data_IF_253284092863
#
_entry.id   IF_253284092863
#
_cell.length_a   1.000
_cell.length_b   1.000
_cell.length_c   1.000
_cell.angle_alpha   90.00
_cell.angle_beta   90.00
_cell.angle_gamma   90.00
#
_symmetry.space_group_name_H-M   'P 1'
#
loop_
_entity.id
_entity.type
_entity.pdbx_description
1 polymer ?
#
# COMPACT_ATOMS: atom_id res chain seq x y z
N UNK A 1 5.99 -21.16 14.99
CA UNK A 1 6.37 -19.98 15.27
C UNK A 1 5.63 -19.04 14.48
N UNK A 2 4.67 -18.55 14.48
CA UNK A 2 3.44 -17.48 13.69
C UNK A 2 3.78 -15.91 13.63
N UNK A 3 5.04 -16.17 12.34
CA UNK A 3 5.34 -14.56 12.34
C UNK A 3 3.83 -13.92 12.18
N UNK A 4 3.30 -12.86 12.60
CA UNK A 4 2.50 -11.54 13.10
C UNK A 4 2.70 -11.09 11.51
N UNK A 5 3.09 -10.90 10.58
CA UNK A 5 2.64 -10.00 9.24
C UNK A 5 2.09 -8.76 10.13
N UNK A 6 1.64 -7.94 11.15
CA UNK A 6 1.08 -6.89 11.43
C UNK A 6 1.66 -5.93 11.04
N UNK A 7 2.16 -5.71 9.85
CA UNK A 7 2.09 -4.29 9.49
C UNK A 7 2.29 -4.15 8.24
N UNK A 8 0.94 -3.78 7.97
CA UNK A 8 0.45 -2.82 6.15
C UNK A 8 -1.13 -2.61 6.62
N UNK A 9 -1.79 -2.57 7.02
CA UNK A 9 -3.74 -2.70 6.80
C UNK A 9 -3.71 -1.80 8.17
N UNK A 10 -4.09 -0.42 7.94
CA UNK A 10 -4.66 0.38 8.63
C UNK A 10 -6.09 0.39 9.53
N UNK A 11 -6.88 0.37 10.35
CA UNK A 11 -8.34 0.15 11.01
C UNK A 11 -8.88 1.34 9.64
N UNK A 12 -8.51 2.23 9.27
CA UNK A 12 -9.06 3.42 8.23
C UNK A 12 -9.52 2.80 6.90
N UNK A 13 -8.32 2.16 6.38
CA UNK A 13 -8.51 1.57 5.16
C UNK A 13 -9.88 0.36 5.01
N UNK A 14 -9.34 -0.38 6.13
CA UNK A 14 -10.41 -1.73 6.28
C UNK A 14 -11.86 -1.30 6.47
N UNK A 15 -11.90 0.00 7.46
CA UNK A 15 -13.71 0.28 7.71
C UNK A 15 -13.50 1.10 6.47
N UNK A 16 -12.93 1.43 5.47
CA UNK A 16 -13.67 2.38 4.09
C UNK A 16 -13.93 0.97 3.02
N UNK A 17 -13.20 0.18 3.64
CA UNK A 17 -13.39 -0.83 2.54
C UNK A 17 -14.80 -1.41 2.47
N UNK A 18 -14.96 -1.65 3.71
CA UNK A 18 -15.79 -2.41 4.21
C UNK A 18 -17.31 -1.56 3.92
N UNK A 19 -17.35 -0.39 4.33
CA UNK A 19 -17.94 0.74 3.88
C UNK A 19 -18.82 0.81 2.40
N UNK A 20 -17.83 0.91 1.75
CA UNK A 20 -17.80 1.23 0.12
C UNK A 20 -18.68 -0.35 -0.22
N UNK A 21 -18.56 -1.40 0.16
CA UNK A 21 -19.11 -2.66 0.02
C UNK A 21 -18.73 -3.17 -1.23
N UNK A 22 -17.54 -3.12 -1.52
CA UNK A 22 -16.84 -3.64 -2.85
C UNK A 22 -15.39 -3.06 -2.95
N UNK A 23 -14.83 -3.24 -3.96
CA UNK A 23 -12.85 -3.59 -4.36
C UNK A 23 -12.90 -1.96 -4.87
N UNK A 24 -11.98 -1.29 -3.81
CA UNK A 24 -11.16 0.15 -3.97
C UNK A 24 -9.80 -0.46 -4.72
N UNK A 25 -9.47 0.15 -5.91
CA UNK A 25 -8.59 0.54 -6.93
C UNK A 25 -7.92 2.47 -6.47
N UNK A 26 -6.22 1.87 -6.22
CA UNK A 26 -5.80 3.30 -6.12
C UNK A 26 -4.43 3.45 -6.48
N UNK A 27 -3.33 4.26 -6.93
CA UNK A 27 -2.09 3.97 -6.87
C UNK A 27 -1.87 5.29 -5.81
N UNK A 28 -0.63 5.36 -5.37
CA UNK A 28 -0.03 6.19 -4.12
C UNK A 28 -0.91 7.93 -4.85
N UNK A 29 -0.88 8.38 -3.94
CA UNK A 29 -1.39 9.79 -3.39
C UNK A 29 -0.83 11.14 -3.83
N UNK A 30 -0.33 10.65 -5.13
CA UNK A 30 0.70 11.70 -5.35
C UNK A 30 0.66 12.19 -7.36
N UNK A 31 1.21 13.34 -8.03
CA UNK A 31 1.36 13.66 -8.85
C UNK A 31 1.84 12.83 -10.01
N UNK A 32 1.90 12.83 -11.17
CA UNK A 32 2.67 11.77 -11.80
C UNK A 32 4.21 11.82 -11.96
N UNK A 33 5.21 11.25 -11.48
CA UNK A 33 6.50 11.26 -11.21
C UNK A 33 6.91 11.72 -10.48
N UNK A 34 6.25 12.56 -9.09
CA UNK A 34 6.30 12.81 -7.91
C UNK A 34 6.60 11.77 -6.81
N UNK A 35 7.32 11.76 -5.59
CA UNK A 35 7.23 11.13 -4.65
C UNK A 35 6.02 10.60 -3.61
N UNK A 36 5.66 9.32 -3.32
CA UNK A 36 4.87 9.34 -2.64
C UNK A 36 4.22 10.14 -1.71
N UNK A 37 3.24 10.45 -0.81
CA UNK A 37 3.16 11.64 0.27
C UNK A 37 2.39 10.84 1.30
N UNK A 38 3.04 11.12 2.46
CA UNK A 38 2.54 10.28 3.75
C UNK A 38 1.88 11.12 4.63
N UNK A 39 1.24 12.09 4.72
CA UNK A 39 0.77 12.78 5.16
C UNK A 39 -0.86 13.41 4.31
N UNK A 40 -1.87 13.82 5.25
CA UNK A 40 -2.99 14.03 4.55
C UNK A 40 -2.68 16.11 4.09
N UNK A 41 -1.89 16.46 4.83
CA UNK A 41 -1.83 17.78 4.65
C UNK A 41 -0.84 18.19 3.05
N UNK A 42 -0.22 17.26 2.78
CA UNK A 42 0.83 17.04 2.11
C UNK A 42 -0.25 16.94 0.85
N UNK A 43 -0.74 15.93 0.76
CA UNK A 43 -1.92 15.67 -0.20
C UNK A 43 -2.67 16.51 -0.42
N UNK A 44 -2.99 17.56 0.53
CA UNK A 44 -4.20 18.44 -0.41
C UNK A 44 -3.40 19.70 -1.16
N UNK A 45 -2.41 20.02 -0.19
CA UNK A 45 -1.03 20.92 -0.93
C UNK A 45 -0.54 20.56 -2.21
N UNK A 46 -0.34 19.02 -2.90
CA UNK A 46 -0.15 18.70 -3.94
C UNK A 46 -1.46 18.29 -5.03
N UNK A 47 -2.46 18.00 -4.43
CA UNK A 47 -3.77 17.28 -5.13
C UNK A 47 -5.05 18.89 -5.19
N UNK A 48 -5.07 19.45 -4.20
CA UNK A 48 -5.95 20.42 -4.28
C UNK A 48 -7.04 19.79 -4.50
N UNK A 49 -7.96 20.73 -5.45
CA UNK A 49 -9.54 20.43 -5.89
C UNK A 49 -9.26 19.73 -6.73
N UNK A 50 -8.29 18.76 -7.25
CA UNK A 50 -8.11 17.83 -8.13
C UNK A 50 -8.80 16.32 -7.41
N UNK A 51 -9.47 16.23 -5.64
CA UNK A 51 -9.60 15.37 -5.37
C UNK A 51 -11.02 15.70 -4.29
N UNK A 52 -12.28 15.05 -4.61
CA UNK A 52 -13.37 15.75 -3.70
C UNK A 52 -13.42 14.93 -2.53
N UNK A 53 -12.07 14.41 -2.17
CA UNK A 53 -12.35 14.06 -0.53
C UNK A 53 -10.91 13.41 -0.31
N UNK A 54 -10.28 13.76 1.08
CA UNK A 54 -8.94 13.75 1.69
C UNK A 54 -9.70 13.14 2.90
N UNK A 55 -9.09 11.65 3.30
CA UNK A 55 -9.54 11.39 4.86
C UNK A 55 -8.27 11.14 5.24
N UNK A 56 -7.77 12.17 6.80
CA UNK A 56 -6.82 11.93 7.52
C UNK A 56 -6.62 11.23 8.68
N UNK A 57 -5.84 10.17 8.23
CA UNK A 57 -5.60 8.89 9.39
C UNK A 57 -4.40 8.99 9.97
N UNK A 58 -3.93 10.41 10.07
CA UNK A 58 -2.74 10.43 10.41
C UNK A 58 -1.39 10.40 9.51
N UNK A 59 0.15 10.71 9.82
CA UNK A 59 1.11 10.18 8.85
C UNK A 59 0.93 8.71 8.58
N UNK A 60 1.40 7.83 7.21
CA UNK A 60 2.02 7.23 7.29
C UNK A 60 3.19 6.58 7.62
N UNK A 61 3.59 5.52 7.97
CA UNK A 61 5.25 5.26 7.96
C UNK A 61 5.96 5.53 6.64
N UNK A 62 4.76 5.60 5.81
CA UNK A 62 6.10 5.81 4.54
C UNK A 62 6.98 4.41 4.26
N UNK A 63 7.22 4.71 2.82
CA UNK A 63 8.48 3.66 3.01
C UNK A 63 8.11 3.13 1.12
N UNK A 64 9.22 1.75 1.14
CA UNK A 64 8.80 1.16 -0.35
C UNK A 64 7.52 0.56 -0.38
N UNK A 65 6.83 0.50 -1.59
CA UNK A 65 5.77 0.04 -2.02
C UNK A 65 5.54 -1.19 -1.47
N UNK A 66 3.82 -1.85 -1.87
CA UNK A 66 3.94 -3.28 -1.54
C UNK A 66 4.95 -4.27 -2.14
N UNK A 67 5.47 -5.51 -1.89
CA UNK A 67 5.99 -6.49 -3.06
C UNK A 67 4.99 -7.02 -3.81
N UNK A 68 4.73 -7.23 -4.89
CA UNK A 68 4.17 -7.93 -6.27
C UNK A 68 4.66 -8.98 -6.46
N UNK A 69 3.94 -10.21 -6.39
CA UNK A 69 4.75 -11.80 -6.54
C UNK A 69 3.57 -12.03 -7.57
N UNK A 70 4.11 -12.76 -8.39
CA UNK A 70 2.93 -13.35 -9.52
C UNK A 70 2.92 -14.87 -9.23
N UNK A 71 2.15 -15.49 -9.25
CA UNK A 71 1.50 -16.39 -8.55
C UNK A 71 0.74 -17.31 -9.79
N UNK A 72 0.73 -16.85 -11.42
CA UNK A 72 0.24 -17.67 -12.21
C UNK A 72 1.47 -18.68 -12.96
N UNK A 73 2.60 -18.65 -12.37
CA UNK A 73 3.94 -19.39 -12.48
C UNK A 73 4.53 -19.91 -11.33
N UNK A 74 5.13 -20.99 -12.33
CA UNK A 74 5.77 -22.27 -11.06
C UNK A 74 7.22 -21.98 -11.01
N UNK A 75 8.55 -22.51 -10.58
CA UNK A 75 7.92 -21.08 -9.50
C UNK A 75 7.23 -19.79 -9.56
N UNK A 76 6.88 -19.20 -8.52
CA UNK A 76 6.36 -18.08 -8.40
C UNK A 76 7.51 -17.17 -8.88
N UNK A 77 7.09 -15.31 -9.13
CA UNK A 77 8.38 -15.16 -9.59
C UNK A 77 7.94 -13.15 -8.99
N UNK A 78 8.68 -13.17 -8.01
CA UNK A 78 8.88 -11.20 -7.84
C UNK A 78 8.74 -10.41 -9.14
N UNK A 79 7.88 -9.58 -9.03
CA UNK A 79 7.71 -8.50 -9.82
C UNK A 79 8.27 -7.16 -9.75
N UNK A 80 7.84 -7.24 -8.62
CA UNK A 80 8.20 -5.73 -7.72
C UNK A 80 8.76 -6.17 -6.07
N UNK A 81 9.71 -5.94 -6.11
CA UNK A 81 10.47 -5.71 -4.46
C UNK A 81 9.76 -4.88 -3.63
N UNK A 82 9.44 -4.66 -2.59
CA UNK A 82 8.98 -4.12 -2.07
C UNK A 82 9.16 -3.82 -0.15
N UNK A 83 8.12 -3.59 0.39
CA UNK A 83 8.42 -3.52 2.19
C UNK A 83 8.36 -5.55 2.51
N UNK A 84 8.06 -6.18 1.72
CA UNK A 84 8.37 -7.74 2.24
C UNK A 84 9.21 -8.11 1.09
N UNK A 85 10.66 -8.01 1.63
CA UNK A 85 11.88 -8.52 1.28
C UNK A 85 11.76 -9.76 0.62
N UNK A 86 12.26 -10.38 -0.40
CA UNK A 86 12.71 -11.69 -1.61
C UNK A 86 13.32 -12.46 -0.01
N UNK A 87 14.33 -12.48 0.37
CA UNK A 87 14.43 -13.11 1.76
C UNK A 87 13.13 -13.71 2.39
N UNK A 88 12.02 -12.56 3.07
CA UNK A 88 11.21 -13.74 3.75
C UNK A 88 10.33 -14.13 3.16
N UNK A 89 9.85 -13.83 1.46
CA UNK A 89 9.53 -14.68 0.75
C UNK A 89 10.17 -16.18 0.29
N UNK A 90 11.05 -15.93 -0.01
CA UNK A 90 12.02 -17.04 0.25
C UNK A 90 12.19 -18.38 1.08
N UNK A 91 12.10 -17.73 2.69
CA UNK A 91 12.30 -18.47 3.42
C UNK A 91 10.46 -19.04 4.32
N UNK A 92 9.45 -18.42 3.37
CA UNK A 92 8.06 -19.29 3.91
C UNK A 92 7.48 -19.57 2.93
N UNK A 93 7.74 -19.30 1.27
CA UNK A 93 7.08 -20.24 0.16
C UNK A 93 7.43 -20.88 -0.55
N UNK A 94 9.02 -21.29 -0.15
CA UNK A 94 9.83 -21.58 -1.39
C UNK A 94 10.45 -22.73 0.09
#
# INVERSE_FOLDING_TARGET
MRARATALVTAITVALTAAVGGPITGTSANLTGQPALSDAQAVLDSLGDRVDLVLDGGPTKGGVGSTILDVTVDPPRILREGMITRLEIEETIF
#
